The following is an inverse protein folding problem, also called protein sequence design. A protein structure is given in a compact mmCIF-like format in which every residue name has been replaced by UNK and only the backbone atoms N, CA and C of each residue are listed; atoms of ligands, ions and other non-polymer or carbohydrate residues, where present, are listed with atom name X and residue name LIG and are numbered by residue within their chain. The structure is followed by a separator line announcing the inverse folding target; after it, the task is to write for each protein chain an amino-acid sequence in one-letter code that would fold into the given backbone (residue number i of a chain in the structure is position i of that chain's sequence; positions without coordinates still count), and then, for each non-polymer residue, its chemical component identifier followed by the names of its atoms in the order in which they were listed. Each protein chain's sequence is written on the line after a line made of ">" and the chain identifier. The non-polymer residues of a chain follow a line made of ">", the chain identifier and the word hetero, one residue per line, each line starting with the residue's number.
data_IF_662358051320
#
_entry.id   IF_662358051320
#
_cell.length_a   1.000
_cell.length_b   1.000
_cell.length_c   1.000
_cell.angle_alpha   90.00
_cell.angle_beta   90.00
_cell.angle_gamma   90.00
#
_symmetry.space_group_name_H-M   'P 1'
#
loop_
_entity.id
_entity.type
_entity.pdbx_description
1 polymer ?
#
# COMPACT_ATOMS: atom_id res chain seq x y z
N UNK A 1 33.06 30.23 -21.88
CA UNK A 1 32.56 29.34 -22.70
C UNK A 1 33.70 28.26 -22.68
N UNK A 2 34.47 28.39 -23.61
CA UNK A 2 35.71 27.03 -23.70
C UNK A 2 35.83 26.78 -22.40
N UNK A 3 36.51 27.39 -21.94
CA UNK A 3 37.62 27.25 -20.68
C UNK A 3 36.92 27.27 -19.59
N UNK A 4 35.96 27.66 -19.12
CA UNK A 4 35.05 27.42 -17.75
C UNK A 4 34.45 25.64 -18.14
N UNK A 5 34.14 25.25 -18.96
CA UNK A 5 33.57 24.03 -18.96
C UNK A 5 34.72 23.25 -18.94
N UNK A 6 36.06 23.67 -18.86
CA UNK A 6 37.10 22.71 -19.08
C UNK A 6 37.29 22.25 -17.25
N UNK A 7 37.57 23.52 -17.02
CA UNK A 7 37.99 23.46 -15.17
C UNK A 7 36.41 23.11 -14.29
N UNK A 8 35.37 23.30 -14.68
CA UNK A 8 34.06 22.35 -13.85
C UNK A 8 34.01 20.60 -14.50
N UNK A 9 34.85 20.87 -15.75
CA UNK A 9 35.02 18.65 -15.96
C UNK A 9 36.50 18.53 -15.16
N UNK A 10 37.58 19.28 -14.99
CA UNK A 10 38.62 19.61 -13.90
C UNK A 10 38.09 18.73 -12.62
N UNK A 11 37.61 19.64 -11.93
CA UNK A 11 36.73 19.64 -10.68
C UNK A 11 35.92 18.36 -10.16
N UNK A 12 35.25 18.26 -11.26
CA UNK A 12 34.50 16.76 -10.87
C UNK A 12 35.29 15.37 -11.02
N UNK A 13 36.38 15.40 -11.86
CA UNK A 13 37.36 14.34 -12.27
C UNK A 13 38.18 14.40 -10.39
N UNK A 14 38.49 15.49 -10.02
CA UNK A 14 39.02 15.37 -8.84
C UNK A 14 38.27 15.21 -8.13
N UNK A 15 36.61 15.43 -7.73
CA UNK A 15 35.92 14.91 -6.62
C UNK A 15 35.92 13.53 -6.81
N UNK A 16 35.41 12.73 -7.92
CA UNK A 16 35.35 11.48 -8.18
C UNK A 16 36.47 10.84 -7.27
N UNK A 17 37.71 10.89 -8.25
CA UNK A 17 38.73 10.81 -7.62
C UNK A 17 39.40 10.31 -5.83
N UNK A 18 38.88 11.44 -5.31
CA UNK A 18 38.54 11.74 -4.10
C UNK A 18 37.51 10.68 -2.95
N UNK A 19 36.47 10.72 -4.12
CA UNK A 19 35.16 9.46 -3.74
C UNK A 19 36.00 7.87 -3.29
N UNK A 20 36.56 7.73 -3.98
CA UNK A 20 37.04 6.55 -4.65
C UNK A 20 38.21 6.11 -3.25
N UNK A 21 39.14 7.51 -3.12
CA UNK A 21 40.18 6.87 -2.26
C UNK A 21 39.52 7.19 -0.96
N UNK A 22 38.45 7.88 -0.50
CA UNK A 22 37.59 7.34 0.85
C UNK A 22 36.69 6.16 1.19
N UNK A 23 36.52 5.53 -0.19
CA UNK A 23 35.85 4.17 -0.36
C UNK A 23 36.73 3.42 -0.29
N UNK A 24 37.87 3.45 -0.55
CA UNK A 24 39.52 2.82 -0.37
C UNK A 24 39.17 2.44 0.83
N UNK A 25 39.67 3.51 1.99
CA UNK A 25 39.85 3.15 3.28
C UNK A 25 39.05 2.84 4.37
N UNK A 26 37.83 3.04 3.67
CA UNK A 26 36.55 2.80 4.39
C UNK A 26 36.63 1.19 4.50
N UNK A 27 36.80 0.36 3.64
CA UNK A 27 36.55 -1.19 3.04
C UNK A 27 37.82 -1.70 4.03
N UNK A 28 39.12 -1.02 3.76
CA UNK A 28 40.43 -1.71 4.99
C UNK A 28 39.84 -0.83 6.22
N UNK A 29 39.59 0.11 6.93
CA UNK A 29 39.02 -0.07 8.46
C UNK A 29 38.08 -0.93 8.66
N UNK A 30 36.89 -1.96 7.66
CA UNK A 30 35.66 -2.28 7.87
C UNK A 30 36.69 -4.33 7.88
N UNK A 31 37.41 -4.33 7.62
CA UNK A 31 38.72 -5.45 7.22
C UNK A 31 39.32 -5.54 8.41
N UNK A 32 39.22 -4.59 9.51
CA UNK A 32 40.30 -4.37 10.48
C UNK A 32 39.98 -4.39 12.06
N UNK A 33 38.52 -4.33 11.99
CA UNK A 33 38.06 -4.57 13.12
C UNK A 33 36.71 -5.31 13.53
N UNK A 34 36.34 -6.59 12.57
CA UNK A 34 35.53 -7.71 12.73
C UNK A 34 36.38 -9.12 13.72
N UNK A 35 36.64 -8.48 14.93
CA UNK A 35 36.92 -9.52 16.62
C UNK A 35 35.87 -9.80 16.84
N UNK A 36 34.64 -10.72 16.00
CA UNK A 36 33.50 -11.44 16.57
C UNK A 36 33.19 -12.36 15.97
N UNK A 37 33.69 -12.88 14.82
CA UNK A 37 34.23 -14.15 13.55
C UNK A 37 34.76 -14.97 14.49
N UNK A 38 34.31 -15.83 15.06
CA UNK A 38 34.85 -17.18 16.39
C UNK A 38 33.64 -18.46 16.42
N UNK A 39 32.45 -17.77 16.47
CA UNK A 39 31.63 -19.02 17.13
C UNK A 39 30.98 -19.87 16.11
N UNK A 40 31.37 -19.78 14.91
CA UNK A 40 30.81 -20.36 13.44
C UNK A 40 32.25 -21.59 13.11
N UNK A 41 33.07 -21.84 13.87
CA UNK A 41 33.90 -22.64 13.25
C UNK A 41 33.97 -23.76 14.63
N UNK A 42 33.06 -25.01 14.76
CA UNK A 42 33.38 -25.66 15.18
C UNK A 42 32.32 -26.76 14.35
N UNK A 43 33.31 -27.93 14.27
CA UNK A 43 32.20 -29.45 13.70
C UNK A 43 31.05 -29.98 14.58
N UNK A 44 30.22 -28.98 13.73
CA UNK A 44 28.49 -29.72 13.54
C UNK A 44 28.04 -29.78 12.47
N UNK A 45 28.24 -30.08 11.35
CA UNK A 45 28.23 -29.94 10.30
C UNK A 45 27.30 -31.72 10.19
N UNK A 46 26.39 -31.81 10.41
CA UNK A 46 25.47 -32.68 9.91
C UNK A 46 24.40 -33.40 10.49
N UNK A 47 23.52 -31.84 10.28
CA UNK A 47 21.93 -32.31 10.84
C UNK A 47 20.64 -31.70 10.19
N UNK A 48 21.36 -30.20 9.12
CA UNK A 48 20.28 -29.62 8.18
C UNK A 48 20.03 -30.24 7.04
N UNK A 49 20.91 -31.35 6.31
CA UNK A 49 20.61 -31.70 4.69
C UNK A 49 20.30 -33.40 4.54
N UNK A 50 18.89 -33.44 4.57
CA UNK A 50 19.12 -35.20 4.25
C UNK A 50 17.97 -35.18 2.96
N UNK A 51 18.32 -35.62 2.20
CA UNK A 51 17.48 -35.50 0.69
C UNK A 51 15.87 -36.08 0.63
N UNK A 52 15.32 -36.63 2.28
CA UNK A 52 14.19 -38.12 1.98
C UNK A 52 13.62 -37.17 2.84
N UNK A 53 12.34 -36.23 2.54
CA UNK A 53 11.10 -35.96 3.76
C UNK A 53 10.14 -36.83 3.55
N UNK A 54 10.66 -37.58 4.66
CA UNK A 54 9.54 -38.44 5.47
C UNK A 54 8.48 -37.75 6.74
N UNK A 55 7.50 -36.96 6.32
CA UNK A 55 6.97 -36.31 6.96
C UNK A 55 6.50 -37.54 8.67
N UNK A 56 7.26 -37.19 9.56
CA UNK A 56 6.30 -37.42 11.00
C UNK A 56 5.07 -37.39 11.39
N UNK A 57 4.38 -38.68 10.89
CA UNK A 57 3.03 -38.92 11.27
C UNK A 57 3.00 -38.28 12.36
N UNK A 58 1.27 -37.79 12.57
CA UNK A 58 0.42 -37.16 13.19
C UNK A 58 0.75 -37.76 14.92
N UNK A 59 0.95 -36.82 15.85
CA UNK A 59 0.28 -36.39 17.39
C UNK A 59 -1.07 -35.83 17.57
N UNK A 60 -1.83 -36.36 18.15
CA UNK A 60 -2.72 -35.57 18.75
C UNK A 60 -2.27 -34.51 19.68
N UNK A 61 -2.66 -33.40 19.66
CA UNK A 61 -3.20 -32.28 20.05
C UNK A 61 -2.94 -30.76 19.39
N UNK A 62 -3.87 -29.76 19.27
CA UNK A 62 -3.68 -28.73 18.52
C UNK A 62 -2.85 -27.71 18.57
N UNK A 63 -1.65 -27.72 18.28
CA UNK A 63 -0.62 -26.89 17.85
C UNK A 63 -0.40 -26.58 16.47
N UNK A 64 -1.42 -25.32 15.85
CA UNK A 64 -0.81 -25.00 14.34
C UNK A 64 0.65 -24.57 14.57
N UNK A 65 1.12 -25.16 13.59
CA UNK A 65 2.99 -24.68 13.61
C UNK A 65 2.68 -23.22 13.42
N UNK A 66 3.34 -22.30 14.47
CA UNK A 66 3.45 -20.82 14.56
C UNK A 66 4.85 -20.73 13.69
N UNK A 67 4.46 -19.87 12.17
CA UNK A 67 5.66 -19.81 11.32
C UNK A 67 6.63 -18.60 12.36
N UNK A 68 7.58 -18.86 12.83
CA UNK A 68 9.30 -18.25 13.65
C UNK A 68 8.85 -16.97 12.79
N UNK A 69 8.98 -17.18 11.26
CA UNK A 69 9.23 -15.71 10.85
C UNK A 69 7.79 -14.61 10.80
N UNK A 70 6.72 -14.96 11.11
CA UNK A 70 5.07 -14.20 11.03
C UNK A 70 5.04 -13.94 12.53
N UNK A 71 5.84 -14.56 13.32
CA UNK A 71 6.29 -13.87 15.01
C UNK A 71 7.28 -12.81 14.72
N UNK A 72 8.22 -12.63 14.57
CA UNK A 72 9.21 -11.95 14.63
C UNK A 72 8.76 -10.69 13.27
N UNK A 73 8.10 -10.72 12.45
CA UNK A 73 7.70 -9.76 11.47
C UNK A 73 6.93 -9.24 12.47
N UNK A 74 5.94 -9.19 12.90
CA UNK A 74 4.60 -8.79 13.87
C UNK A 74 5.51 -8.12 15.07
N UNK A 75 5.73 -9.04 16.11
CA UNK A 75 6.23 -8.17 17.65
C UNK A 75 7.57 -8.19 17.23
N UNK A 76 8.51 -8.74 16.66
CA UNK A 76 9.92 -8.17 16.79
C UNK A 76 10.68 -9.00 17.81
N UNK A 77 11.60 -7.99 18.28
CA UNK A 77 12.23 -8.35 19.52
C UNK A 77 10.98 -8.57 20.90
N UNK A 78 9.92 -8.09 20.77
CA UNK A 78 9.10 -7.72 21.70
C UNK A 78 8.46 -9.66 22.24
N UNK A 79 8.49 -10.33 20.90
CA UNK A 79 7.78 -11.77 21.20
C UNK A 79 9.14 -12.59 22.16
N UNK A 80 10.07 -12.06 22.48
CA UNK A 80 10.89 -12.77 22.82
C UNK A 80 10.19 -13.29 24.80
N UNK A 81 10.68 -14.37 25.34
CA UNK A 81 11.11 -15.43 25.15
C UNK A 81 10.67 -16.24 23.87
N UNK A 82 9.52 -15.77 23.23
CA UNK A 82 8.86 -16.52 21.97
C UNK A 82 7.90 -18.16 22.68
N UNK A 83 7.42 -17.87 24.14
CA UNK A 83 7.09 -18.35 24.32
C UNK A 83 5.30 -18.35 24.06
N UNK A 84 4.53 -19.71 24.52
CA UNK A 84 3.13 -19.69 24.13
C UNK A 84 2.44 -18.77 24.74
N UNK A 85 2.52 -18.47 25.90
CA UNK A 85 1.89 -16.88 26.93
C UNK A 85 2.68 -15.95 26.57
N UNK A 86 3.68 -15.32 26.21
CA UNK A 86 4.21 -14.60 25.55
C UNK A 86 3.56 -13.77 24.69
N UNK A 87 3.32 -15.09 23.56
CA UNK A 87 2.49 -14.45 22.23
C UNK A 87 0.89 -14.23 22.39
N UNK A 88 0.01 -15.18 23.13
CA UNK A 88 -0.84 -14.98 24.03
C UNK A 88 -1.17 -13.96 24.97
N UNK A 89 0.18 -13.12 25.38
CA UNK A 89 -0.34 -11.67 25.76
C UNK A 89 -0.09 -10.76 25.03
N UNK A 90 1.25 -10.43 24.18
CA UNK A 90 1.35 -9.91 22.64
C UNK A 90 0.07 -10.11 21.87
N UNK A 91 -1.14 -10.74 21.48
CA UNK A 91 -1.81 -11.38 21.31
C UNK A 91 -3.19 -10.18 21.50
N UNK A 92 -2.88 -10.59 22.84
CA UNK A 92 -4.84 -9.19 23.53
C UNK A 92 -4.16 -7.92 23.82
N UNK A 93 -2.75 -7.71 24.12
CA UNK A 93 -2.75 -6.29 23.71
C UNK A 93 -2.44 -6.03 22.49
N UNK A 94 -2.35 -6.62 21.43
CA UNK A 94 -2.76 -6.19 19.89
C UNK A 94 -4.44 -5.88 19.99
N UNK A 95 -5.40 -6.86 20.27
CA UNK A 95 -6.45 -6.89 20.48
C UNK A 95 -7.08 -5.75 21.23
N UNK A 96 -6.85 -5.47 22.04
CA UNK A 96 -7.01 -4.30 23.10
C UNK A 96 -6.70 -3.26 22.83
N UNK A 97 -5.86 -2.64 21.69
CA UNK A 97 -5.56 -1.30 21.33
C UNK A 97 -6.16 -1.32 19.72
N UNK A 98 -6.71 -2.55 19.18
CA UNK A 98 -7.78 -2.23 17.90
C UNK A 98 -9.10 -2.00 18.49
N UNK A 99 -9.73 -2.59 19.51
CA UNK A 99 -10.98 -2.55 20.37
C UNK A 99 -10.09 -1.03 21.05
N UNK A 100 -9.94 -0.37 21.64
CA UNK A 100 -9.84 1.15 22.21
C UNK A 100 -9.27 2.00 20.75
N UNK A 101 -9.39 1.36 19.38
CA UNK A 101 -8.92 2.37 18.58
C UNK A 101 -9.54 3.56 18.46
N UNK A 102 -8.96 5.20 17.97
CA UNK A 102 -9.84 6.08 18.24
C UNK A 102 -9.18 7.04 17.18
N UNK A 103 -9.54 7.96 16.85
CA UNK A 103 -8.51 8.84 15.89
C UNK A 103 -7.21 9.85 16.53
N UNK A 104 -7.56 10.16 17.98
CA UNK A 104 -7.04 10.62 18.52
C UNK A 104 -5.72 9.91 19.29
N UNK A 105 -5.57 8.28 19.22
CA UNK A 105 -5.14 7.29 19.83
C UNK A 105 -4.06 6.85 18.75
N UNK A 106 -4.54 7.10 17.27
CA UNK A 106 -3.58 6.74 16.22
C UNK A 106 -2.64 7.59 15.80
N UNK A 107 -3.45 9.25 15.83
CA UNK A 107 -3.14 10.64 15.49
C UNK A 107 -2.33 11.58 16.24
N UNK A 108 -2.52 11.29 17.36
CA UNK A 108 -1.84 12.22 18.41
C UNK A 108 -0.60 11.25 19.03
N UNK A 109 0.47 12.30 19.59
CA UNK A 109 1.55 11.84 20.38
C UNK A 109 1.91 12.70 21.71
N UNK A 110 2.66 12.39 22.32
CA UNK A 110 2.71 13.35 23.92
C UNK A 110 2.98 14.62 23.67
N UNK A 111 3.62 15.49 22.38
CA UNK A 111 4.61 16.20 21.77
C UNK A 111 3.46 16.77 20.97
N UNK A 112 2.13 16.40 20.14
CA UNK A 112 1.96 16.86 19.05
C UNK A 112 0.10 16.29 19.36
N UNK A 113 -0.55 17.23 18.92
CA UNK A 113 -2.28 16.59 18.78
C UNK A 113 -2.96 17.54 17.49
N UNK A 114 -1.96 17.72 16.85
CA UNK A 114 -2.50 18.80 15.64
C UNK A 114 -1.95 18.13 13.83
N UNK A 115 -2.57 18.50 13.24
CA UNK A 115 -2.31 17.55 11.68
C UNK A 115 -1.85 19.21 10.77
N UNK A 116 -1.17 19.02 9.55
CA UNK A 116 -1.28 20.35 8.71
C UNK A 116 -2.61 20.10 7.68
N UNK A 117 -2.86 21.62 7.35
CA UNK A 117 -3.72 21.34 6.57
C UNK A 117 -3.04 22.17 5.41
N UNK A 118 -3.92 21.85 4.19
CA UNK A 118 -3.88 22.37 2.82
C UNK A 118 -5.04 22.74 1.98
N UNK A 119 -5.29 23.92 1.36
CA UNK A 119 -4.51 24.99 1.06
C UNK A 119 -3.85 25.98 1.71
N UNK A 120 -4.30 26.29 2.81
CA UNK A 120 -4.11 26.95 4.16
C UNK A 120 -3.24 26.40 4.58
N UNK A 121 -1.97 26.45 4.69
CA UNK A 121 -0.94 25.96 5.74
C UNK A 121 -1.73 26.21 7.34
N UNK A 122 -1.69 25.58 8.29
CA UNK A 122 -2.48 25.90 9.38
C UNK A 122 -2.32 24.39 10.36
N UNK A 123 -2.32 24.74 11.59
CA UNK A 123 -2.53 23.06 12.23
C UNK A 123 -4.05 23.17 12.52
N UNK A 124 -4.34 21.90 12.08
CA UNK A 124 -5.40 21.46 12.44
C UNK A 124 -5.71 20.61 13.65
N UNK A 125 -6.72 20.88 14.94
CA UNK A 125 -6.52 19.92 15.91
C UNK A 125 -6.92 18.76 15.57
N UNK A 126 -6.47 17.51 16.12
CA UNK A 126 -6.86 15.76 15.34
C UNK A 126 -8.42 15.69 15.95
N UNK A 127 -8.89 16.25 17.13
CA UNK A 127 -10.57 16.40 17.80
C UNK A 127 -11.21 17.15 16.70
N UNK A 128 -11.25 18.06 16.17
CA UNK A 128 -11.90 18.19 14.90
C UNK A 128 -12.20 17.13 13.86
N UNK A 129 -11.52 15.88 13.83
CA UNK A 129 -11.77 15.08 12.89
C UNK A 129 -12.46 14.08 13.71
N UNK A 130 -12.69 14.07 14.82
CA UNK A 130 -13.99 13.23 15.04
C UNK A 130 -15.28 13.32 14.28
N UNK A 131 -16.30 12.10 14.28
CA UNK A 131 -17.26 12.77 13.25
C UNK A 131 -17.33 11.99 12.00
N UNK A 132 -15.72 12.45 11.73
CA UNK A 132 -15.96 12.32 10.18
C UNK A 132 -15.42 10.85 9.69
N UNK A 133 -15.49 10.61 8.86
CA UNK A 133 -15.07 9.75 7.75
C UNK A 133 -13.44 9.98 7.55
N UNK A 134 -12.40 8.98 7.84
CA UNK A 134 -11.02 9.66 7.68
C UNK A 134 -10.78 8.52 6.62
N UNK A 135 -9.91 9.25 5.49
CA UNK A 135 -8.55 8.10 4.82
C UNK A 135 -7.49 8.24 5.45
N UNK A 136 -6.22 7.31 5.73
CA UNK A 136 -4.91 7.70 6.23
C UNK A 136 -4.36 7.03 4.65
N UNK A 137 -3.78 8.54 4.12
CA UNK A 137 -3.37 7.81 2.66
C UNK A 137 -1.50 7.86 2.79
N UNK A 138 -1.50 6.69 2.80
CA UNK A 138 0.53 6.21 2.89
C UNK A 138 0.69 6.34 1.01
N UNK A 139 1.35 7.05 0.90
CA UNK A 139 2.28 7.33 -0.30
C UNK A 139 3.91 8.31 -0.05
N UNK A 140 4.59 8.40 -1.25
CA UNK A 140 5.59 9.09 -1.50
C UNK A 140 5.56 10.21 -2.92
N UNK A 141 6.24 10.47 -2.86
CA UNK A 141 6.67 11.64 -4.54
C UNK A 141 7.34 10.91 -5.24
N UNK A 142 8.00 10.24 -4.83
CA UNK A 142 9.06 9.12 -5.43
C UNK A 142 8.54 7.76 -5.78
N UNK A 143 7.32 7.46 -5.49
CA UNK A 143 6.59 6.09 -5.77
C UNK A 143 5.79 6.38 -7.02
N UNK A 144 6.21 5.95 -8.14
CA UNK A 144 4.83 6.11 -9.67
C UNK A 144 3.80 6.25 -9.37
N UNK A 145 3.35 4.59 -9.07
CA UNK A 145 1.96 3.93 -9.03
C UNK A 145 1.46 5.12 -8.35
N UNK A 146 1.87 5.85 -6.93
CA UNK A 146 1.77 6.73 -5.85
C UNK A 146 0.95 7.76 -6.63
N UNK A 147 2.24 8.63 -7.31
CA UNK A 147 1.31 9.92 -7.95
C UNK A 147 0.43 9.94 -9.00
N UNK A 148 0.22 8.45 -9.78
CA UNK A 148 -0.70 8.26 -10.61
C UNK A 148 -2.31 7.89 -10.00
N UNK A 149 -1.89 7.69 -8.49
CA UNK A 149 -3.10 7.23 -7.80
C UNK A 149 -3.65 8.55 -7.06
N UNK A 150 -3.03 9.44 -6.97
CA UNK A 150 -3.05 10.75 -6.13
C UNK A 150 -3.74 11.29 -7.11
N UNK A 151 -3.57 11.77 -8.28
CA UNK A 151 -4.23 12.58 -9.46
C UNK A 151 -5.67 12.04 -9.11
N UNK A 152 -5.77 10.88 -9.52
CA UNK A 152 -7.14 10.39 -9.28
C UNK A 152 -8.01 10.57 -8.14
N UNK A 153 -7.38 9.94 -6.61
CA UNK A 153 -7.67 10.16 -5.69
C UNK A 153 -8.33 12.14 -5.02
N UNK A 154 -7.35 12.74 -5.62
CA UNK A 154 -7.82 14.29 -5.64
C UNK A 154 -9.07 14.40 -5.99
N UNK A 155 -9.37 14.13 -7.24
CA UNK A 155 -10.60 14.34 -7.93
C UNK A 155 -11.75 13.34 -7.28
N UNK A 156 -11.82 12.24 -6.78
CA UNK A 156 -12.64 11.73 -6.22
C UNK A 156 -13.20 12.25 -4.85
N UNK A 157 -11.98 12.76 -4.32
CA UNK A 157 -12.30 13.65 -3.00
C UNK A 157 -12.66 14.45 -3.18
N UNK A 158 -13.03 15.70 -4.37
CA UNK A 158 -13.78 16.46 -4.51
C UNK A 158 -15.14 16.27 -5.17
N UNK A 159 -15.24 15.12 -5.47
CA UNK A 159 -16.23 14.85 -6.07
C UNK A 159 -17.43 14.36 -4.87
N UNK A 160 -17.05 13.69 -3.77
CA UNK A 160 -17.26 13.54 -2.39
C UNK A 160 -17.69 14.57 -1.50
N UNK A 161 -16.93 15.19 -1.68
CA UNK A 161 -17.08 16.67 -0.50
C UNK A 161 -18.14 17.63 -1.27
N UNK A 162 -18.26 17.62 -2.50
CA UNK A 162 -19.16 18.31 -3.36
C UNK A 162 -20.77 17.63 -2.86
N UNK A 163 -20.69 16.14 -3.22
CA UNK A 163 -22.35 15.31 -2.79
C UNK A 163 -22.48 15.48 -1.64
N UNK A 164 -21.84 15.66 -0.56
CA UNK A 164 -21.71 15.49 0.56
C UNK A 164 -22.59 16.93 1.09
N UNK A 165 -21.64 18.37 0.48
CA UNK A 165 -22.15 19.52 0.83
C UNK A 165 -23.50 19.68 -0.02
N UNK A 166 -23.86 19.44 -0.92
CA UNK A 166 -25.28 19.18 -1.69
C UNK A 166 -26.41 18.65 -0.95
N UNK A 167 -26.04 17.26 -0.44
CA UNK A 167 -26.81 16.71 0.66
C UNK A 167 -27.05 17.03 1.35
N UNK A 168 -26.97 18.25 2.25
CA UNK A 168 -26.56 18.82 3.90
C UNK A 168 -26.83 17.33 5.02
N UNK A 169 -25.95 16.30 4.54
CA UNK A 169 -25.77 15.28 5.77
C UNK A 169 -24.78 16.29 6.46
N UNK A 170 -24.84 15.75 7.73
CA UNK A 170 -23.59 15.70 8.81
C UNK A 170 -22.78 15.01 8.71
N UNK A 171 -22.53 14.12 7.48
CA UNK A 171 -21.19 13.49 7.31
C UNK A 171 -20.35 13.86 6.63
N UNK A 172 -18.73 13.81 7.10
CA UNK A 172 -17.92 14.49 6.49
C UNK A 172 -16.55 13.83 5.78
N UNK A 173 -16.11 14.04 5.09
CA UNK A 173 -14.94 13.29 4.37
C UNK A 173 -14.00 13.99 4.55
N UNK A 174 -12.54 13.59 5.45
CA UNK A 174 -11.56 14.10 5.05
C UNK A 174 -10.04 13.13 4.67
N UNK A 175 -8.80 13.56 4.41
CA UNK A 175 -7.83 12.45 4.04
C UNK A 175 -6.80 13.13 4.87
N UNK A 176 -6.31 12.43 5.38
CA UNK A 176 -4.19 12.52 5.79
C UNK A 176 -3.57 11.66 5.40
N UNK A 177 -2.74 12.85 5.17
CA UNK A 177 -1.31 11.78 4.27
C UNK A 177 -0.38 11.64 5.25
N UNK A 178 0.01 10.12 5.21
CA UNK A 178 0.77 9.42 6.05
C UNK A 178 2.37 9.00 4.83
N UNK A 179 3.37 10.39 4.73
CA UNK A 179 4.13 10.52 3.92
C UNK A 179 5.01 9.65 3.98
N UNK A 180 5.29 8.89 2.91
CA UNK A 180 7.07 8.02 2.86
C UNK A 180 8.11 8.61 2.82
N UNK A 181 7.98 10.48 1.90
CA UNK A 181 8.81 11.07 1.31
C UNK A 181 10.21 10.76 2.36
N UNK A 182 11.68 10.93 1.51
CA UNK A 182 12.81 11.35 1.99
C UNK A 182 13.19 11.91 3.09
N UNK A 183 13.06 13.60 2.42
CA UNK A 183 13.25 14.53 2.91
C UNK A 183 11.92 15.55 2.95
N UNK A 184 12.27 16.63 4.01
CA UNK A 184 11.18 17.73 4.41
C UNK A 184 10.59 18.41 2.80
N UNK A 185 11.83 18.44 1.70
CA UNK A 185 11.47 19.24 0.60
C UNK A 185 10.86 18.31 -0.59
N UNK A 186 10.40 17.48 -0.19
CA UNK A 186 10.05 15.86 -1.42
C UNK A 186 8.60 16.27 -0.70
N UNK A 187 8.50 15.95 0.66
CA UNK A 187 7.40 16.01 1.10
C UNK A 187 6.22 17.45 1.13
N UNK A 188 6.92 18.86 1.21
CA UNK A 188 6.24 19.94 1.29
C UNK A 188 6.29 20.05 -0.61
N UNK A 189 7.02 20.06 -1.52
CA UNK A 189 6.60 19.59 -2.76
C UNK A 189 5.36 18.82 -3.07
N UNK A 190 5.22 17.54 -2.99
CA UNK A 190 4.37 16.40 -2.66
C UNK A 190 2.79 16.93 -2.23
N UNK A 191 3.47 17.16 -0.80
CA UNK A 191 1.77 17.61 -0.08
C UNK A 191 0.78 18.77 -0.22
N UNK A 192 1.74 19.98 -1.52
CA UNK A 192 1.12 21.17 -1.88
C UNK A 192 0.40 20.85 -3.22
N UNK A 193 0.65 19.57 -3.40
CA UNK A 193 -0.65 19.15 -5.05
C UNK A 193 -1.41 18.97 -4.33
N UNK A 194 -1.76 18.42 -3.44
CA UNK A 194 -3.22 18.02 -2.46
C UNK A 194 -4.21 18.95 -1.51
N UNK A 195 -5.27 18.08 -1.43
CA UNK A 195 -6.38 19.67 -1.19
C UNK A 195 -6.90 19.11 0.54
N UNK A 196 -5.74 17.93 1.33
CA UNK A 196 -6.42 17.66 2.33
C UNK A 196 -5.48 17.45 3.64
N UNK A 197 -5.26 16.56 4.61
CA UNK A 197 -4.59 16.98 5.52
C UNK A 197 -3.66 16.07 5.60
N UNK A 198 -2.16 16.39 6.86
CA UNK A 198 -0.99 15.49 6.42
C UNK A 198 -0.62 15.42 8.18
N UNK A 199 0.29 14.54 8.54
CA UNK A 199 1.16 14.29 9.51
C UNK A 199 2.25 15.00 9.00
N UNK A 200 3.02 16.11 9.84
CA UNK A 200 3.95 16.47 10.01
C UNK A 200 5.17 15.52 9.35
N UNK A 201 6.20 16.38 8.76
CA UNK A 201 7.16 15.07 7.70
C UNK A 201 8.33 14.66 9.56
N UNK A 202 8.58 13.43 8.72
CA UNK A 202 9.43 13.02 10.39
C UNK A 202 8.46 12.57 11.17
N UNK A 203 7.08 12.45 11.63
CA UNK A 203 6.39 12.33 12.77
C UNK A 203 6.62 10.57 13.11
N UNK A 204 7.02 10.55 14.32
CA UNK A 204 6.98 8.96 14.93
C UNK A 204 5.69 8.41 14.61
N UNK A 205 4.82 8.69 14.18
CA UNK A 205 3.41 7.94 14.28
C UNK A 205 3.26 7.58 12.83
N UNK A 206 3.74 8.05 11.75
CA UNK A 206 3.86 7.65 10.41
C UNK A 206 4.25 6.32 10.37
N UNK A 207 5.77 6.04 11.12
CA UNK A 207 6.31 4.60 11.34
C UNK A 207 5.35 3.53 12.02
N UNK A 208 4.58 3.80 13.09
CA UNK A 208 3.81 3.58 14.24
C UNK A 208 2.91 3.12 12.81
N UNK A 209 1.65 3.88 12.87
CA UNK A 209 0.66 4.17 11.73
C UNK A 209 0.93 2.50 10.30
N UNK A 210 2.55 2.65 9.55
CA UNK A 210 2.10 1.45 8.98
C UNK A 210 2.85 0.06 9.30
N UNK A 211 3.35 0.05 10.46
CA UNK A 211 3.28 -1.11 10.98
C UNK A 211 2.21 -1.28 11.93
N UNK A 212 1.34 -0.24 12.39
CA UNK A 212 -0.32 -0.62 12.44
C UNK A 212 -1.13 -1.11 11.55
N UNK A 213 -1.44 -0.90 10.37
CA UNK A 213 -2.26 -1.18 9.56
C UNK A 213 -1.52 -2.17 8.78
N UNK A 214 0.02 -3.00 9.18
CA UNK A 214 0.76 -3.79 8.11
C UNK A 214 0.74 -3.10 6.56
N UNK A 215 1.26 -2.30 6.61
CA UNK A 215 1.46 -1.49 5.50
C UNK A 215 2.92 -2.05 4.29
N UNK A 216 2.49 -2.83 3.66
CA UNK A 216 3.48 -3.96 2.70
C UNK A 216 4.04 -2.90 1.59
N UNK A 217 3.59 -1.88 1.25
CA UNK A 217 3.90 -1.19 -0.01
C UNK A 217 2.89 -0.02 -0.21
N UNK A 218 3.15 1.07 -0.73
CA UNK A 218 2.61 2.19 -1.51
C UNK A 218 1.88 2.29 -2.81
N UNK A 219 1.19 3.09 -3.48
CA UNK A 219 0.12 3.99 -2.32
C UNK A 219 -0.56 2.74 -1.87
N UNK A 220 -1.50 3.25 -0.49
CA UNK A 220 -2.12 2.30 0.13
C UNK A 220 -3.26 3.41 0.81
N UNK A 221 -4.67 3.23 1.45
CA UNK A 221 -5.37 4.03 1.87
C UNK A 221 -5.93 2.99 2.97
N UNK A 222 -6.26 3.91 3.68
CA UNK A 222 -7.09 2.68 5.31
C UNK A 222 -8.04 3.65 5.35
N UNK A 223 -9.40 3.23 5.15
CA UNK A 223 -10.47 4.21 5.37
C UNK A 223 -11.04 3.66 7.01
N UNK A 224 -11.09 4.56 7.80
CA UNK A 224 -11.64 4.71 9.42
C UNK A 224 -13.18 5.46 9.38
N UNK A 225 -14.00 5.17 10.00
CA UNK A 225 -15.23 5.58 10.53
C UNK A 225 -15.32 7.12 11.21
N UNK A 226 -16.64 7.37 11.79
CA UNK A 226 -16.49 8.57 12.94
C UNK A 226 -15.92 8.45 13.63
N UNK A 227 -15.77 7.00 14.99
CA UNK A 227 -15.34 7.01 15.87
C UNK A 227 -14.04 6.63 16.03
N UNK A 228 -13.32 6.67 14.71
CA UNK A 228 -11.90 5.98 14.48
C UNK A 228 -12.14 4.78 14.15
N UNK A 229 -12.93 4.12 13.77
CA UNK A 229 -12.23 2.24 13.79
C UNK A 229 -11.90 2.28 12.39
N UNK A 230 -11.09 0.82 12.47
CA UNK A 230 -10.62 0.91 10.89
C UNK A 230 -12.05 0.17 10.15
N UNK A 231 -12.32 0.23 9.68
CA UNK A 231 -13.48 0.02 8.36
C UNK A 231 -12.82 -1.18 7.01
N UNK A 232 -11.78 -0.61 6.41
CA UNK A 232 -11.01 -1.05 5.45
C UNK A 232 -9.93 -0.58 5.46
N UNK A 233 -8.83 -1.55 5.11
CA UNK A 233 -7.21 -1.05 4.66
C UNK A 233 -7.21 -1.32 3.37
N UNK A 234 -7.92 -1.89 2.79
CA UNK A 234 -8.67 -1.67 0.75
C UNK A 234 -8.89 -0.56 0.56
N UNK A 235 -8.86 0.50 0.83
CA UNK A 235 -9.53 1.96 0.41
C UNK A 235 -9.18 2.33 -1.10
N UNK A 236 -7.84 1.90 -1.40
CA UNK A 236 -7.21 2.38 -2.98
C UNK A 236 -7.98 1.37 -4.04
N UNK A 237 -8.02 0.32 -3.33
CA UNK A 237 -8.67 -0.57 -4.19
C UNK A 237 -10.27 -0.37 -4.60
N UNK A 238 -11.40 -0.30 -3.49
CA UNK A 238 -12.46 0.26 -3.99
C UNK A 238 -12.57 1.55 -4.05
N UNK A 239 -11.63 2.56 -4.06
CA UNK A 239 -11.78 4.04 -5.30
C UNK A 239 -11.27 3.50 -6.41
N UNK A 240 -10.22 2.74 -6.99
CA UNK A 240 -10.18 2.34 -8.36
C UNK A 240 -11.60 1.62 -8.73
N UNK A 241 -12.15 0.42 -7.93
CA UNK A 241 -13.10 -0.11 -8.87
C UNK A 241 -14.41 0.71 -8.90
N UNK A 242 -15.32 1.56 -7.63
CA UNK A 242 -16.09 2.20 -7.32
C UNK A 242 -15.87 3.65 -7.38
N UNK A 243 -14.61 4.06 -7.34
CA UNK A 243 -14.94 5.58 -7.39
C UNK A 243 -15.72 6.24 -6.24
N UNK A 244 -15.94 7.33 -6.50
CA UNK A 244 -16.55 8.21 -5.48
C UNK A 244 -18.11 7.49 -4.91
N UNK A 245 -18.40 6.63 -5.57
CA UNK A 245 -19.35 5.44 -5.17
C UNK A 245 -18.96 4.51 -4.41
N UNK A 246 -18.10 4.47 -3.88
CA UNK A 246 -16.97 3.95 -2.60
C UNK A 246 -17.70 4.48 -1.21
N UNK A 247 -18.06 6.00 -1.23
CA UNK A 247 -18.20 5.89 -0.20
C UNK A 247 -19.54 5.75 -0.01
N UNK A 248 -19.92 5.41 1.54
CA UNK A 248 -19.07 5.58 2.43
C UNK A 248 -17.65 4.38 3.15
N UNK A 249 -17.94 3.89 2.11
CA UNK A 249 -16.60 2.68 1.98
C UNK A 249 -17.39 1.81 3.39
N UNK A 250 -18.37 1.74 4.29
CA UNK A 250 -19.00 0.56 4.72
C UNK A 250 -19.20 -0.78 3.86
N UNK A 251 -19.02 -2.15 4.99
CA UNK A 251 -19.80 -2.90 4.13
C UNK A 251 -20.69 -3.44 3.37
N UNK A 252 -21.92 -2.99 4.26
CA UNK A 252 -23.18 -3.08 3.42
C UNK A 252 -22.97 -2.03 2.22
N UNK A 253 -22.45 -1.26 2.65
CA UNK A 253 -22.23 -0.20 0.78
C UNK A 253 -21.09 -0.89 -0.33
N UNK A 254 -20.31 -1.35 0.24
CA UNK A 254 -19.38 -2.42 -0.62
C UNK A 254 -19.87 -3.67 -1.08
N UNK A 255 -20.99 -4.25 -0.19
CA UNK A 255 -22.05 -5.43 -0.96
C UNK A 255 -22.74 -5.05 -1.44
N UNK A 256 -23.32 -4.11 -1.61
CA UNK A 256 -24.04 -3.10 -2.44
C UNK A 256 -23.94 -3.21 -3.88
N UNK A 257 -22.37 -2.37 -4.07
CA UNK A 257 -21.98 -2.29 -5.16
C UNK A 257 -21.13 -3.19 -5.89
N UNK A 258 -20.71 -4.76 -5.35
CA UNK A 258 -20.25 -6.03 -5.77
C UNK A 258 -21.62 -6.59 -6.27
N UNK A 259 -22.95 -6.60 -5.34
CA UNK A 259 -23.97 -6.66 -6.27
C UNK A 259 -24.47 -6.58 -7.70
N UNK A 260 -24.15 -4.96 -7.65
CA UNK A 260 -24.52 -4.36 -8.54
C UNK A 260 -23.94 -4.70 -10.20
N UNK A 261 -22.45 -4.69 -9.66
CA UNK A 261 -21.82 -5.62 -10.41
C UNK A 261 -21.39 -6.43 -11.05
N UNK A 262 -22.30 -7.75 -10.34
CA UNK A 262 -22.60 -9.12 -10.48
C UNK A 262 -23.96 -9.11 -11.65
N UNK A 263 -24.77 -8.06 -11.50
CA UNK A 263 -25.82 -7.86 -12.20
C UNK A 263 -25.40 -7.67 -13.89
N UNK A 264 -24.58 -6.54 -13.28
CA UNK A 264 -24.11 -5.84 -15.00
C UNK A 264 -23.33 -7.21 -15.57
N UNK A 265 -22.52 -7.63 -14.44
CA UNK A 265 -22.10 -8.27 -15.78
C UNK A 265 -22.34 -9.62 -16.41
N UNK A 266 -23.91 -10.15 -15.90
CA UNK A 266 -24.79 -11.30 -16.56
C UNK A 266 -25.20 -10.80 -17.71
N UNK A 267 -24.87 -9.20 -18.38
CA UNK A 267 -24.96 -8.68 -19.63
C UNK A 267 -23.84 -8.53 -20.34
N UNK A 268 -22.79 -8.64 -20.25
CA UNK A 268 -21.82 -8.41 -20.77
C UNK A 268 -21.62 -10.30 -21.44
N UNK A 269 -20.83 -9.94 -22.44
CA UNK A 269 -20.51 -10.59 -23.45
C UNK A 269 -19.81 -11.96 -22.52
N UNK A 270 -19.48 -13.20 -22.53
CA UNK A 270 -18.66 -14.51 -22.00
C UNK A 270 -17.44 -14.48 -22.68
N UNK A 271 -17.11 -13.91 -23.80
CA UNK A 271 -16.15 -13.59 -24.53
C UNK A 271 -15.70 -12.40 -25.44
N UNK A 272 -14.80 -11.67 -25.40
CA UNK A 272 -14.26 -10.92 -26.59
C UNK A 272 -13.02 -10.42 -27.35
N UNK A 273 -13.02 -9.64 -27.86
CA UNK A 273 -11.73 -9.45 -28.76
C UNK A 273 -11.66 -7.88 -28.23
N UNK A 274 -10.14 -7.87 -27.35
CA UNK A 274 -9.72 -6.69 -26.87
C UNK A 274 -8.67 -5.95 -28.12
N UNK A 275 -9.27 -4.87 -28.73
CA UNK A 275 -8.33 -3.81 -29.48
C UNK A 275 -6.56 -4.34 -29.50
N UNK A 276 -6.03 -4.50 -28.04
CA UNK A 276 -4.81 -4.29 -27.71
C UNK A 276 -4.32 -5.85 -27.20
N UNK A 277 -4.70 -6.84 -27.89
CA UNK A 277 -4.45 -8.27 -27.79
C UNK A 277 -5.09 -9.06 -28.57
N UNK A 278 -4.23 -10.09 -29.72
CA UNK A 278 -4.73 -10.69 -30.20
C UNK A 278 -5.37 -12.28 -29.99
N UNK A 279 -5.81 -12.57 -28.78
CA UNK A 279 -6.53 -14.03 -28.47
C UNK A 279 -7.92 -12.99 -27.65
N UNK A 280 -9.37 -14.05 -27.60
CA UNK A 280 -10.09 -14.32 -27.47
C UNK A 280 -9.85 -13.76 -25.85
N UNK A 281 -10.50 -13.10 -25.33
CA UNK A 281 -10.50 -12.82 -23.80
C UNK A 281 -11.92 -13.25 -23.23
N UNK A 282 -11.77 -14.37 -21.98
CA UNK A 282 -12.90 -14.36 -21.26
C UNK A 282 -13.51 -13.66 -20.03
N UNK A 283 -14.63 -13.19 -20.10
CA UNK A 283 -15.20 -12.85 -19.08
C UNK A 283 -14.98 -14.42 -17.57
N UNK A 284 -14.74 -13.35 -16.96
CA UNK A 284 -14.34 -14.34 -15.50
C UNK A 284 -14.65 -13.59 -14.24
N UNK A 285 -15.27 -14.19 -13.26
CA UNK A 285 -15.34 -13.50 -11.78
C UNK A 285 -14.47 -14.41 -10.71
N UNK A 286 -14.34 -13.59 -9.79
CA UNK A 286 -13.30 -13.90 -8.63
C UNK A 286 -13.46 -15.55 -8.67
N UNK A 287 -14.35 -16.13 -8.65
CA UNK A 287 -13.93 -17.67 -8.27
C UNK A 287 -13.23 -18.54 -9.33
N UNK A 288 -13.21 -17.72 -10.48
CA UNK A 288 -13.25 -18.59 -11.76
C UNK A 288 -11.75 -17.47 -12.62
N UNK A 289 -11.36 -17.26 -12.13
CA UNK A 289 -9.62 -16.36 -12.68
C UNK A 289 -9.72 -14.26 -12.20
N UNK A 290 -11.11 -14.31 -11.71
CA UNK A 290 -10.72 -12.49 -11.25
C UNK A 290 -10.39 -12.18 -10.57
N UNK A 291 -9.63 -12.61 -9.86
CA UNK A 291 -9.00 -12.71 -8.64
C UNK A 291 -8.51 -10.92 -8.09
N UNK A 292 -7.88 -10.53 -7.60
CA UNK A 292 -6.75 -9.36 -7.74
C UNK A 292 -5.31 -8.89 -9.03
N UNK A 293 -5.88 -8.14 -9.52
CA UNK A 293 -5.23 -8.18 -10.96
C UNK A 293 -4.64 -6.71 -11.54
N UNK A 294 -4.04 -6.84 -12.06
CA UNK A 294 -3.44 -5.52 -13.14
C UNK A 294 -3.85 -5.14 -14.29
N UNK A 295 -4.93 -4.25 -14.63
CA UNK A 295 -5.38 -4.09 -16.18
C UNK A 295 -4.53 -3.60 -17.05
N UNK A 296 -4.43 -4.41 -17.57
CA UNK A 296 -3.12 -4.80 -18.90
C UNK A 296 -3.30 -3.46 -20.25
N UNK A 297 -4.56 -2.62 -19.83
CA UNK A 297 -4.90 -1.12 -20.70
C UNK A 297 -4.71 -0.55 -20.08
N UNK A 298 -4.97 -0.16 -18.76
CA UNK A 298 -4.92 1.20 -17.65
C UNK A 298 -4.06 1.47 -16.66
N UNK A 299 -3.23 0.21 -16.53
CA UNK A 299 -2.59 -0.09 -15.61
C UNK A 299 -2.77 0.09 -14.10
N UNK A 300 -4.03 -0.01 -13.78
CA UNK A 300 -4.58 -0.19 -12.72
C UNK A 300 -5.52 -1.29 -11.90
N UNK A 301 -5.12 -1.26 -10.95
CA UNK A 301 -5.88 -2.71 -9.96
C UNK A 301 -7.26 -3.18 -10.23
N UNK A 302 -7.20 -4.25 -10.75
CA UNK A 302 -8.97 -4.63 -10.52
C UNK A 302 -8.94 -5.89 -9.96
N UNK A 303 -10.16 -6.17 -9.64
CA UNK A 303 -10.58 -7.61 -8.69
C UNK A 303 -12.03 -7.85 -9.27
N UNK A 304 -12.60 -8.94 -8.86
CA UNK A 304 -14.03 -9.45 -9.28
C UNK A 304 -14.44 -10.03 -10.51
N UNK A 305 -14.72 -8.83 -11.17
CA UNK A 305 -15.03 -9.06 -13.03
C UNK A 305 -13.67 -8.69 -13.63
N UNK A 306 -13.30 -9.49 -14.78
CA UNK A 306 -12.50 -9.55 -15.68
C UNK A 306 -12.31 -10.13 -16.42
N UNK A 307 -11.54 -9.08 -18.18
CA UNK A 307 -12.12 -10.10 -18.78
C UNK A 307 -10.44 -10.89 -19.07
N UNK A 308 -10.13 -12.31 -18.72
CA UNK A 308 -8.96 -13.03 -19.43
C UNK A 308 -8.35 -14.01 -20.37
N UNK A 309 -7.27 -13.58 -20.58
CA UNK A 309 -6.56 -14.60 -22.01
C UNK A 309 -5.99 -15.87 -20.97
N UNK A 310 -6.76 -16.66 -21.21
CA UNK A 310 -6.05 -18.14 -21.25
C UNK A 310 -4.70 -18.31 -21.35
N UNK A 311 -4.70 -18.07 -22.65
CA UNK A 311 -3.42 -18.26 -23.73
C UNK A 311 -2.11 -17.54 -23.13
N UNK A 312 -2.41 -16.23 -22.68
CA UNK A 312 -0.90 -15.40 -21.91
C UNK A 312 -1.48 -14.49 -20.99
N UNK A 313 -2.52 -15.05 -20.32
CA UNK A 313 -2.46 -13.98 -18.68
C UNK A 313 -2.84 -12.96 -18.99
N UNK A 314 -3.61 -11.72 -20.25
CA UNK A 314 -4.18 -11.00 -20.59
C UNK A 314 -5.06 -10.85 -19.40
N UNK A 315 -5.66 -9.71 -18.71
CA UNK A 315 -6.14 -9.56 -18.02
C UNK A 315 -6.83 -7.93 -18.37
N UNK A 316 -7.77 -7.76 -18.33
CA UNK A 316 -8.48 -6.38 -18.55
C UNK A 316 -9.72 -5.68 -17.71
N UNK A 317 -10.07 -5.12 -17.29
CA UNK A 317 -11.26 -4.39 -16.58
C UNK A 317 -12.64 -4.92 -17.68
N UNK A 318 -13.82 -5.05 -17.40
CA UNK A 318 -15.03 -5.02 -18.20
C UNK A 318 -15.31 -3.70 -19.01
N UNK A 319 -14.57 -2.64 -18.46
CA UNK A 319 -14.71 -1.54 -19.23
C UNK A 319 -13.28 -0.90 -19.80
N UNK A 320 -12.70 -1.75 -19.78
CA UNK A 320 -11.17 -1.36 -20.61
C UNK A 320 -11.19 -2.46 -21.97
N UNK A 321 -12.29 -3.29 -21.83
CA UNK A 321 -12.38 -3.67 -23.35
C UNK A 321 -12.83 -2.82 -24.41
N UNK A 322 -11.93 -2.76 -25.58
CA UNK A 322 -12.14 -2.16 -26.40
C UNK A 322 -12.14 -3.18 -27.70
N UNK A 323 -14.11 -3.63 -28.06
CA UNK A 323 -14.05 -4.69 -28.99
C UNK A 323 -13.41 -4.25 -30.35
N UNK A 324 -12.69 -4.97 -30.95
CA UNK A 324 -12.50 -4.95 -32.69
C UNK A 324 -13.79 -4.78 -33.09
N UNK A 325 -14.24 -3.50 -34.42
CA UNK A 325 -15.12 -3.46 -34.86
C UNK A 325 -15.02 -4.46 -36.33
N UNK A 326 -15.57 -5.51 -36.12
CA UNK A 326 -15.31 -6.07 -37.22
C UNK A 326 -15.71 -5.45 -38.55
N UNK A 327 -14.88 -4.28 -38.91
CA UNK A 327 -14.73 -3.96 -40.49
C UNK A 327 -14.86 -5.10 -41.46
N UNK A 328 -15.16 -5.28 -42.55
CA UNK A 328 -15.41 -6.03 -43.39
C UNK A 328 -13.78 -6.30 -43.74
N UNK A 329 -13.85 -7.90 -44.07
CA UNK A 329 -12.69 -8.18 -44.48
C UNK A 329 -12.26 -8.23 -45.94
N UNK A 330 -11.69 -7.65 -46.09
CA UNK A 330 -10.79 -6.81 -47.57
C UNK A 330 -9.62 -7.54 -47.46
N UNK A 331 -9.32 -9.25 -47.70
CA UNK A 331 -8.32 -9.62 -48.72
C UNK A 331 -8.08 -8.95 -49.98
N UNK A 332 -6.38 -7.94 -49.24
CA UNK A 332 -5.58 -7.58 -50.19
C UNK A 332 -4.50 -7.87 -49.97
#
# INVERSE_FOLDING_TARGET
>A
MRQEVKEVLQENKNKEDRESEVFGELVEVVSTKSTSLSLLTSKDRDFLLSPTGTQPNKTKDGAVFRDGVDVIYRYGASAFPFTEERLQELKREEKERYESQTLVNLLTNRDRDFLLGHPTLKQVPVNSLTGKTVGLYFTAQWCLPGVKFTLKLISIYHKIKETLLAESKDDDFEIVLVSSDRGQTEFDSHFNTMSWLALPFDDPIAKTLTKYFDIQGIPSLVILDPDGKTVTKQGRNLINLYQENAYPFTEARVELLEKLMDEEAKNLPPVERHAGHRHDVKLVSEGSGGGPFICCDCDEQGSGWAYQCIECGYEVHPKCVRAVENGPITDA
#
